data_IF_611311286274
#
_entry.id   IF_611311286274
#
_cell.length_a   1.000
_cell.length_b   1.000
_cell.length_c   1.000
_cell.angle_alpha   90.00
_cell.angle_beta   90.00
_cell.angle_gamma   90.00
#
_symmetry.space_group_name_H-M   'P 1'
#
loop_
_entity.id
_entity.type
_entity.pdbx_description
1 polymer ?
#
# COMPACT_ATOMS: atom_id res chain seq x y z
N UNK A 1 3.63 -17.05 8.91
CA UNK A 1 4.46 -15.70 9.29
C UNK A 1 5.09 -15.78 10.92
N UNK A 2 6.07 -15.74 11.59
CA UNK A 2 6.33 -15.66 13.14
C UNK A 2 5.96 -13.81 12.98
N UNK A 3 5.94 -13.76 14.29
CA UNK A 3 6.14 -12.36 15.10
C UNK A 3 7.58 -12.16 14.60
N UNK A 4 8.66 -12.92 15.12
CA UNK A 4 10.09 -12.76 14.58
C UNK A 4 10.12 -12.09 12.76
N UNK A 5 9.46 -12.98 11.86
CA UNK A 5 9.59 -12.39 10.78
C UNK A 5 9.00 -10.90 10.41
N UNK A 6 8.29 -10.75 10.84
CA UNK A 6 7.71 -9.01 11.00
C UNK A 6 8.35 -7.74 11.28
N UNK A 7 9.02 -8.15 12.44
CA UNK A 7 9.97 -7.26 12.65
C UNK A 7 11.36 -7.30 12.02
N UNK A 8 12.14 -8.14 11.58
CA UNK A 8 12.99 -8.56 10.45
C UNK A 8 12.66 -7.98 9.19
N UNK A 9 11.50 -8.46 9.17
CA UNK A 9 10.88 -7.65 7.72
C UNK A 9 10.98 -5.76 8.08
N UNK A 10 10.29 -5.15 8.75
CA UNK A 10 10.43 -3.98 9.09
C UNK A 10 11.49 -3.64 9.64
N UNK A 11 12.28 -4.05 10.24
CA UNK A 11 14.12 -3.48 10.54
C UNK A 11 14.51 -3.22 8.86
N UNK A 12 14.52 -4.27 7.93
CA UNK A 12 15.36 -4.69 6.69
C UNK A 12 14.91 -3.24 5.58
N UNK A 13 13.64 -3.03 6.00
CA UNK A 13 12.87 -2.11 4.82
C UNK A 13 12.93 -0.49 5.51
N UNK A 14 13.18 -0.35 6.47
CA UNK A 14 13.56 1.04 7.28
C UNK A 14 15.02 1.35 6.75
N UNK A 15 15.88 1.15 6.83
CA UNK A 15 16.93 1.76 5.77
C UNK A 15 17.24 1.75 4.57
N UNK A 16 16.08 1.63 3.32
CA UNK A 16 15.35 1.77 2.29
C UNK A 16 14.41 3.28 2.15
N UNK A 17 13.75 3.21 3.39
CA UNK A 17 13.16 4.59 3.41
C UNK A 17 13.57 5.71 2.83
N UNK A 18 15.02 6.43 3.13
CA UNK A 18 15.26 7.59 3.02
C UNK A 18 15.81 7.34 0.85
N UNK A 19 16.27 6.76 0.84
CA UNK A 19 16.36 6.46 -0.61
C UNK A 19 15.15 6.66 -1.90
N UNK A 20 13.50 5.87 -1.29
CA UNK A 20 12.87 6.30 -2.09
C UNK A 20 12.28 8.00 -1.69
N UNK A 21 12.91 8.75 -0.83
CA UNK A 21 13.24 10.03 -0.80
C UNK A 21 13.73 10.66 -1.63
N UNK A 22 14.94 10.03 -1.55
CA UNK A 22 16.16 11.18 -2.15
C UNK A 22 15.85 10.59 -3.73
N UNK A 23 15.60 9.10 -4.30
CA UNK A 23 15.07 8.98 -5.99
C UNK A 23 13.60 10.28 -5.82
N UNK A 24 12.58 10.31 -5.35
CA UNK A 24 11.51 11.62 -5.35
C UNK A 24 12.31 12.49 -5.51
N UNK A 25 13.05 13.12 -5.15
CA UNK A 25 13.47 14.75 -5.03
C UNK A 25 14.42 14.71 -6.42
N UNK A 26 15.45 14.33 -6.73
CA UNK A 26 15.57 13.54 -7.93
C UNK A 26 14.99 13.84 -9.27
N UNK A 27 13.85 13.31 -9.24
CA UNK A 27 12.36 12.86 -9.77
C UNK A 27 11.78 14.47 -9.91
N UNK A 28 12.50 15.46 -9.65
CA UNK A 28 11.32 16.49 -9.53
C UNK A 28 11.51 16.90 -11.20
N UNK A 29 12.13 17.12 -11.75
CA UNK A 29 12.56 17.57 -13.38
C UNK A 29 11.38 16.36 -14.53
N UNK A 30 11.53 15.23 -13.94
CA UNK A 30 11.13 14.03 -14.86
C UNK A 30 9.66 14.11 -15.05
N UNK A 31 9.01 13.79 -16.12
CA UNK A 31 7.39 13.29 -16.19
C UNK A 31 7.26 12.57 -15.32
N UNK A 32 6.30 12.69 -14.18
CA UNK A 32 5.48 12.14 -13.45
C UNK A 32 5.39 10.60 -13.58
N UNK A 33 5.01 10.49 -14.60
CA UNK A 33 4.59 8.86 -15.00
C UNK A 33 6.00 7.81 -15.56
N UNK A 34 7.20 8.53 -15.60
CA UNK A 34 8.39 7.71 -15.85
C UNK A 34 9.16 7.70 -14.25
N UNK A 35 8.66 8.39 -13.12
CA UNK A 35 9.28 7.84 -11.85
C UNK A 35 9.24 6.96 -11.67
N UNK A 36 7.71 5.58 -11.67
CA UNK A 36 7.78 4.69 -10.97
C UNK A 36 8.91 3.31 -11.97
N UNK A 37 9.39 3.95 -12.88
CA UNK A 37 10.42 3.32 -13.82
C UNK A 37 11.50 3.33 -13.01
N UNK A 38 11.85 4.34 -12.94
CA UNK A 38 13.13 4.51 -11.74
C UNK A 38 13.15 4.09 -10.01
N UNK A 39 11.56 3.78 -9.77
CA UNK A 39 11.57 3.70 -8.34
C UNK A 39 11.43 2.15 -8.42
N UNK A 40 11.14 1.12 -9.63
CA UNK A 40 11.12 -0.50 -9.32
C UNK A 40 12.86 -0.69 -9.10
N UNK A 41 13.93 -0.47 -9.77
CA UNK A 41 14.83 -1.31 -8.93
C UNK A 41 15.24 -0.99 -7.48
N UNK A 42 14.94 0.31 -7.11
CA UNK A 42 15.04 0.36 -5.13
C UNK A 42 14.09 -0.17 -4.78
N UNK A 43 12.82 -0.47 -5.41
CA UNK A 43 11.75 -1.36 -5.17
C UNK A 43 12.33 -2.76 -4.87
N UNK A 44 12.48 -3.59 -5.89
CA UNK A 44 13.08 -4.91 -6.28
C UNK A 44 14.25 -4.83 -5.19
N UNK A 45 15.57 -4.15 -4.97
CA UNK A 45 16.81 -4.42 -4.32
C UNK A 45 16.40 -4.33 -2.73
N UNK A 46 15.15 -3.25 -2.52
CA UNK A 46 14.65 -3.78 -0.66
C UNK A 46 13.67 -4.85 -0.87
N UNK A 47 12.93 -5.32 -1.32
CA UNK A 47 12.20 -6.55 -1.52
C UNK A 47 13.39 -7.52 -1.05
N UNK A 48 14.31 -7.12 -2.14
CA UNK A 48 15.70 -8.53 -1.88
C UNK A 48 16.13 -8.67 -0.44
N UNK A 49 16.69 -7.48 0.01
CA UNK A 49 16.92 -7.03 1.41
C UNK A 49 16.03 -7.91 2.88
N UNK A 50 14.94 -7.22 2.22
CA UNK A 50 13.49 -8.30 2.95
C UNK A 50 13.53 -9.42 2.61
N UNK A 51 13.02 -9.86 1.95
CA UNK A 51 13.58 -11.64 1.42
C UNK A 51 14.39 -11.96 2.44
N UNK A 52 16.00 -11.73 2.33
CA UNK A 52 16.91 -11.91 3.05
C UNK A 52 16.95 -12.00 4.31
N UNK A 53 16.47 -10.96 4.93
CA UNK A 53 15.88 -11.21 6.37
C UNK A 53 14.70 -11.89 6.81
N UNK A 54 14.44 -12.51 6.26
CA UNK A 54 12.57 -13.04 6.79
C UNK A 54 13.35 -14.82 5.96
N UNK A 55 14.59 -15.39 5.59
CA UNK A 55 14.53 -16.40 4.69
C UNK A 55 13.22 -17.18 4.06
N UNK A 56 13.13 -15.71 3.01
CA UNK A 56 12.01 -16.38 1.73
C UNK A 56 10.70 -15.67 2.14
N UNK A 57 10.54 -15.43 4.08
CA UNK A 57 8.95 -15.22 3.79
C UNK A 57 8.37 -13.72 3.04
N UNK A 58 7.51 -14.11 2.18
CA UNK A 58 7.01 -12.64 1.78
C UNK A 58 6.19 -11.82 2.76
N UNK A 59 6.79 -11.05 3.09
CA UNK A 59 5.59 -10.62 4.78
C UNK A 59 5.21 -8.61 4.65
N UNK A 60 6.26 -7.80 3.59
CA UNK A 60 5.95 -6.95 3.62
C UNK A 60 5.89 -5.99 1.97
N UNK A 61 6.14 -6.90 1.03
CA UNK A 61 6.23 -6.62 -0.48
C UNK A 61 5.35 -5.72 -0.69
N UNK A 62 3.90 -5.17 -0.29
CA UNK A 62 2.86 -4.23 -0.63
C UNK A 62 3.08 -3.06 -0.20
N UNK A 63 3.67 -3.51 1.24
CA UNK A 63 4.22 -2.24 1.82
C UNK A 63 5.43 -1.66 1.58
N UNK A 64 6.29 -2.30 0.72
CA UNK A 64 7.48 -1.29 0.51
C UNK A 64 6.60 -0.81 -0.95
N UNK A 65 6.01 -1.47 -1.74
CA UNK A 65 5.18 -0.61 -2.83
C UNK A 65 4.43 0.48 -2.15
N UNK A 66 3.92 0.72 -1.74
CA UNK A 66 2.88 1.64 -1.25
C UNK A 66 4.00 2.83 -0.22
N UNK A 67 4.26 2.42 0.65
CA UNK A 67 6.02 3.53 1.30
C UNK A 67 6.75 3.84 0.10
N UNK A 68 7.43 3.37 -0.17
CA UNK A 68 8.17 3.68 -1.44
C UNK A 68 7.92 4.64 -2.52
N UNK A 69 6.39 4.71 -2.78
CA UNK A 69 5.90 5.71 -3.58
C UNK A 69 5.50 6.54 -2.73
N UNK A 70 5.30 6.65 -1.50
CA UNK A 70 4.53 7.76 -0.83
C UNK A 70 6.04 8.63 -0.54
N UNK A 71 7.31 7.77 0.19
CA UNK A 71 8.20 8.51 0.48
C UNK A 71 8.96 9.56 -1.00
N UNK A 72 8.63 8.79 -1.61
CA UNK A 72 9.36 9.13 -3.49
C UNK A 72 8.09 10.41 -3.65
N UNK A 73 7.07 10.24 -3.12
CA UNK A 73 6.22 11.33 -3.08
C UNK A 73 6.47 12.57 -2.36
N UNK A 74 6.46 12.47 -1.19
CA UNK A 74 7.09 13.09 -0.47
C UNK A 74 8.50 13.89 -0.23
N UNK A 75 9.28 13.25 -1.05
CA UNK A 75 11.00 13.98 -1.33
C UNK A 75 10.91 14.43 -2.90
N UNK A 76 9.51 14.17 -3.67
CA UNK A 76 9.11 15.47 -4.60
C UNK A 76 9.05 16.52 -4.55
N UNK A 77 7.70 16.53 -3.77
CA UNK A 77 7.60 17.42 -3.43
C UNK A 77 7.98 18.75 -2.24
N UNK A 78 8.77 18.41 -1.68
CA UNK A 78 10.31 18.64 -0.86
C UNK A 78 10.96 19.23 -1.93
N UNK A 79 11.19 18.88 -2.80
CA UNK A 79 12.58 19.94 -4.11
C UNK A 79 11.70 20.54 -4.86
N UNK A 80 10.27 20.86 -4.77
CA UNK A 80 9.37 21.29 -5.55
C UNK A 80 8.92 22.53 -4.57
N UNK A 81 9.03 22.09 -3.61
CA UNK A 81 9.06 23.35 -2.35
C UNK A 81 7.15 23.36 -2.59
N UNK A 82 6.12 22.40 -2.47
CA UNK A 82 5.51 22.49 -2.25
C UNK A 82 4.78 21.84 -1.21
N UNK A 83 3.65 21.71 -0.51
CA UNK A 83 2.96 21.41 0.74
C UNK A 83 2.89 19.88 0.94
N UNK A 84 3.32 19.59 2.02
CA UNK A 84 3.48 17.90 2.43
C UNK A 84 1.92 18.23 3.11
N UNK A 85 0.94 17.29 2.63
CA UNK A 85 -0.22 16.72 3.71
C UNK A 85 -0.90 15.66 2.88
N UNK A 86 -1.55 15.20 3.63
CA UNK A 86 -1.92 13.37 3.11
C UNK A 86 -2.65 13.59 1.34
N UNK A 87 -3.32 14.39 1.24
CA UNK A 87 -3.56 14.66 0.06
C UNK A 87 -2.55 14.85 -1.17
N UNK A 88 -1.53 15.45 -0.93
CA UNK A 88 -0.39 15.82 -1.39
C UNK A 88 0.16 14.86 -2.04
N UNK A 89 0.58 14.11 -0.81
CA UNK A 89 1.52 12.73 -1.20
C UNK A 89 0.87 11.97 -1.80
N UNK A 90 -0.52 11.92 -1.41
CA UNK A 90 -1.34 10.74 -2.73
C UNK A 90 -1.37 10.62 -3.64
N UNK A 91 -2.23 12.15 -4.22
CA UNK A 91 -1.99 12.68 -5.09
C UNK A 91 -0.89 12.90 -6.27
N UNK A 92 0.39 13.42 -5.48
CA UNK A 92 1.76 12.84 -6.65
C UNK A 92 1.49 11.62 -6.42
N UNK A 93 1.72 10.55 -5.67
CA UNK A 93 2.06 9.13 -5.76
C UNK A 93 1.16 8.61 -6.49
N UNK A 94 0.00 9.09 -7.24
CA UNK A 94 -1.55 8.67 -7.88
C UNK A 94 -0.88 8.78 -9.39
N UNK A 95 -0.15 10.13 -9.61
CA UNK A 95 0.66 10.98 -10.54
C UNK A 95 1.57 9.93 -11.19
N UNK A 96 2.46 9.16 -10.42
CA UNK A 96 3.91 8.00 -10.47
C UNK A 96 2.68 6.37 -11.32
N UNK A 97 1.62 6.49 -11.00
CA UNK A 97 1.40 5.30 -10.97
C UNK A 97 0.09 5.48 -12.05
N UNK A 98 -0.08 6.78 -12.80
CA UNK A 98 -0.80 6.91 -14.04
C UNK A 98 -0.86 5.76 -15.01
N UNK A 99 -1.70 5.02 -15.28
CA UNK A 99 -1.80 3.51 -16.51
C UNK A 99 -1.06 2.51 -15.87
N UNK A 100 -0.75 2.51 -14.58
CA UNK A 100 -0.38 1.15 -14.07
C UNK A 100 -1.52 -0.20 -13.97
N UNK A 101 -2.60 0.04 -13.56
CA UNK A 101 -3.20 -1.02 -13.49
C UNK A 101 -3.53 -1.51 -14.87
N UNK A 102 -4.07 -0.43 -16.21
CA UNK A 102 -4.25 -0.85 -17.41
C UNK A 102 -2.92 -1.81 -17.83
N UNK A 103 -1.88 -1.12 -17.83
CA UNK A 103 -0.86 -1.84 -18.32
C UNK A 103 -0.01 -2.97 -17.38
N UNK A 104 -0.97 -3.41 -16.33
CA UNK A 104 -0.61 -4.41 -15.56
C UNK A 104 -1.36 -5.72 -15.06
N UNK A 105 -2.75 -5.17 -15.00
CA UNK A 105 -3.58 -6.00 -14.79
C UNK A 105 -4.93 -6.29 -16.15
N UNK A 106 -4.52 -5.29 -17.21
CA UNK A 106 -5.76 -5.99 -18.38
C UNK A 106 -4.96 -6.43 -19.79
N UNK A 107 -3.21 -6.25 -19.41
CA UNK A 107 -2.91 -6.89 -20.44
C UNK A 107 -2.64 -8.38 -20.75
N UNK A 108 -3.18 -9.49 -21.48
CA UNK A 108 -3.12 -10.23 -21.54
C UNK A 108 -2.30 -11.54 -21.81
N UNK A 109 -1.05 -12.05 -20.83
CA UNK A 109 -0.44 -12.30 -21.39
C UNK A 109 -0.35 -14.05 -21.00
N UNK A 110 0.01 -15.12 -21.70
CA UNK A 110 -0.37 -16.38 -21.66
C UNK A 110 -0.72 -17.58 -20.29
N UNK A 111 -0.29 -16.68 -19.37
CA UNK A 111 -0.29 -16.90 -18.25
C UNK A 111 -0.11 -15.83 -16.89
N UNK A 112 -1.70 -15.81 -16.61
CA UNK A 112 -2.13 -14.79 -15.91
C UNK A 112 -1.88 -14.97 -14.13
N UNK A 113 -1.25 -13.86 -13.68
CA UNK A 113 -0.70 -13.63 -12.87
C UNK A 113 -1.91 -13.73 -11.47
N UNK A 114 -1.38 -14.27 -10.14
CA UNK A 114 -2.68 -14.06 -9.19
C UNK A 114 -3.33 -12.78 -9.19
N UNK A 115 -2.86 -11.12 -9.31
CA UNK A 115 -3.73 -10.14 -9.20
C UNK A 115 -4.11 -10.29 -10.29
N UNK A 116 -4.16 -10.45 -12.06
CA UNK A 116 -4.41 -10.48 -12.90
C UNK A 116 -5.90 -11.68 -13.03
N UNK A 117 -5.76 -12.58 -12.69
CA UNK A 117 -6.97 -13.52 -12.39
C UNK A 117 -8.26 -12.84 -11.48
N UNK A 118 -7.75 -12.40 -10.60
CA UNK A 118 -8.49 -11.73 -9.35
C UNK A 118 -8.97 -10.55 -9.91
N UNK A 119 -8.75 -9.52 -10.47
CA UNK A 119 -8.94 -8.18 -11.38
C UNK A 119 -9.63 -8.57 -12.38
N UNK A 120 -9.47 -10.02 -13.16
CA UNK A 120 -11.03 -10.61 -14.04
C UNK A 120 -11.92 -11.17 -13.59
N UNK A 121 -11.87 -11.82 -12.47
CA UNK A 121 -12.99 -12.91 -11.67
C UNK A 121 -13.34 -11.74 -10.92
N UNK A 122 -12.98 -11.02 -10.23
CA UNK A 122 -13.78 -10.18 -8.89
C UNK A 122 -13.30 -8.50 -8.89
N UNK A 123 -12.81 -8.43 -10.26
CA UNK A 123 -12.49 -6.78 -10.26
C UNK A 123 -11.89 -6.06 -9.44
N UNK A 124 -11.29 -7.13 -8.55
CA UNK A 124 -10.04 -6.84 -7.76
C UNK A 124 -8.78 -6.01 -8.23
N UNK A 125 -8.57 -4.61 -8.00
CA UNK A 125 -7.33 -3.89 -8.20
C UNK A 125 -6.41 -4.25 -7.26
N UNK A 126 -6.76 -4.23 -6.27
CA UNK A 126 -5.58 -4.37 -4.96
C UNK A 126 -4.77 -3.04 -4.90
N UNK A 127 -3.52 -3.53 -4.37
CA UNK A 127 -2.47 -2.42 -3.83
C UNK A 127 -2.39 -1.22 -5.05
N UNK A 128 -2.39 -1.75 -6.58
CA UNK A 128 -1.72 -1.21 -7.68
C UNK A 128 -3.15 -0.03 -7.88
N UNK A 129 -4.37 -0.57 -7.42
CA UNK A 129 -5.42 0.41 -8.00
C UNK A 129 -5.72 1.21 -7.57
N UNK A 130 -5.26 1.02 -5.72
CA UNK A 130 -5.26 2.56 -4.85
C UNK A 130 -4.24 3.37 -5.06
N UNK A 131 -2.80 2.79 -5.58
CA UNK A 131 -1.72 3.54 -5.61
C UNK A 131 -2.19 4.50 -6.94
N UNK A 132 -2.42 4.22 -7.89
CA UNK A 132 -3.35 4.74 -9.13
C UNK A 132 -4.35 5.73 -8.96
N UNK A 133 -4.92 5.28 -8.00
CA UNK A 133 -6.53 6.05 -7.22
C UNK A 133 -5.99 7.13 -5.98
N UNK A 134 -4.69 7.04 -5.92
CA UNK A 134 -4.53 8.64 -4.56
C UNK A 134 -5.11 7.52 -3.24
N UNK A 135 -4.57 6.26 -2.94
CA UNK A 135 -5.40 5.70 -2.11
C UNK A 135 -6.24 6.38 -1.08
N UNK A 136 -7.27 6.35 -1.69
CA UNK A 136 -8.79 6.70 -1.32
C UNK A 136 -9.49 5.72 0.06
N UNK A 137 -8.97 4.70 0.35
CA UNK A 137 -9.24 3.55 1.46
C UNK A 137 -8.45 4.48 2.54
N UNK A 138 -7.39 5.24 2.43
CA UNK A 138 -6.68 5.95 3.47
C UNK A 138 -6.96 7.59 3.60
N UNK A 139 -7.12 7.82 2.28
CA UNK A 139 -7.80 9.55 2.44
C UNK A 139 -9.37 10.05 2.89
N UNK A 140 -9.93 8.97 2.52
CA UNK A 140 -11.56 8.79 2.78
C UNK A 140 -12.41 7.86 4.10
N UNK A 141 -11.36 7.25 4.58
CA UNK A 141 -11.92 6.23 5.63
C UNK A 141 -10.76 6.25 6.95
N UNK A 142 -9.41 5.47 6.61
CA UNK A 142 -8.52 5.25 7.56
C UNK A 142 -8.10 6.23 8.16
N UNK A 143 -7.66 7.17 7.50
CA UNK A 143 -6.79 8.37 8.23
C UNK A 143 -7.81 9.33 9.19
N UNK A 144 -8.60 9.42 8.56
CA UNK A 144 -10.16 10.09 9.07
C UNK A 144 -10.68 9.84 10.59
N UNK A 145 -10.47 8.51 10.33
CA UNK A 145 -11.17 7.62 11.55
C UNK A 145 -10.27 7.10 12.94
N UNK A 146 -8.92 7.04 12.25
CA UNK A 146 -7.68 7.02 13.42
C UNK A 146 -7.62 8.53 13.99
N UNK A 147 -7.58 9.47 13.59
CA UNK A 147 -7.62 10.46 14.21
C UNK A 147 -8.72 10.88 14.91
N UNK A 148 -10.11 10.67 14.15
CA UNK A 148 -11.32 11.19 15.12
C UNK A 148 -10.95 10.11 16.68
N UNK A 149 -10.42 9.16 16.45
CA UNK A 149 -10.45 8.01 17.38
C UNK A 149 -9.56 8.68 18.80
N UNK A 150 -8.11 9.13 18.39
CA UNK A 150 -7.19 9.91 18.82
C UNK A 150 -7.89 11.37 19.44
N UNK A 151 -8.36 11.71 18.92
CA UNK A 151 -9.18 13.08 19.56
C UNK A 151 -10.18 12.82 20.41
N UNK A 152 -10.57 11.53 20.51
CA UNK A 152 -11.46 11.23 21.54
C UNK A 152 -11.08 10.96 22.43
N UNK A 153 -9.25 11.20 22.38
CA UNK A 153 -8.58 10.76 23.87
C UNK A 153 -8.48 8.54 23.85
N UNK A 154 -8.36 7.97 22.41
CA UNK A 154 -8.39 6.53 22.93
C UNK A 154 -6.82 6.14 22.38
N UNK A 155 -6.14 5.15 23.26
CA UNK A 155 -4.87 5.04 23.10
C UNK A 155 -4.74 4.66 21.62
N UNK A 156 -3.70 5.44 21.02
CA UNK A 156 -2.87 4.85 19.49
C UNK A 156 -3.33 3.45 19.30
N UNK A 157 -2.48 2.53 20.14
CA UNK A 157 -2.64 1.45 19.89
C UNK A 157 -3.95 0.68 19.42
N UNK A 158 -5.03 1.12 20.25
CA UNK A 158 -6.10 0.64 20.11
C UNK A 158 -6.68 1.01 18.98
N UNK A 159 -6.82 2.31 18.67
CA UNK A 159 -6.67 3.55 17.59
C UNK A 159 -6.60 2.56 16.30
N UNK A 160 -5.38 2.31 15.96
CA UNK A 160 -4.71 1.26 15.12
C UNK A 160 -5.33 0.04 14.80
N UNK A 161 -5.55 -0.53 16.10
CA UNK A 161 -6.51 -2.23 16.37
C UNK A 161 -8.11 -1.91 15.21
N UNK A 162 -8.68 -0.78 16.19
CA UNK A 162 -9.84 -0.30 15.60
C UNK A 162 -10.08 0.00 13.90
N UNK A 163 -9.20 1.05 13.44
CA UNK A 163 -8.82 1.20 12.14
C UNK A 163 -8.48 0.36 11.22
N UNK A 164 -7.71 -0.85 11.54
CA UNK A 164 -7.49 -1.94 11.36
C UNK A 164 -8.84 -2.60 11.02
N UNK A 165 -9.71 -2.94 11.59
CA UNK A 165 -10.82 -3.18 11.59
C UNK A 165 -11.87 -2.75 10.36
N UNK A 166 -11.90 -1.09 11.02
CA UNK A 166 -12.64 -0.52 9.51
C UNK A 166 -11.67 -1.10 7.91
N UNK A 167 -10.44 -1.13 7.74
CA UNK A 167 -10.02 -1.07 6.94
C UNK A 167 -10.41 -2.91 6.29
N UNK A 168 -10.45 -3.67 7.22
CA UNK A 168 -10.60 -5.24 6.98
C UNK A 168 -12.13 -5.68 6.44
N UNK A 169 -12.91 -4.46 7.17
CA UNK A 169 -14.48 -4.71 6.42
C UNK A 169 -14.63 -4.13 5.20
N UNK A 170 -14.12 -3.30 5.00
CA UNK A 170 -14.27 -2.21 3.43
C UNK A 170 -13.20 -2.75 2.29
N UNK A 171 -12.14 -3.14 2.55
CA UNK A 171 -11.00 -3.54 1.63
C UNK A 171 -11.48 -4.54 0.61
N UNK A 172 -10.95 -4.59 -0.59
CA UNK A 172 -11.29 -5.71 -1.28
C UNK A 172 -9.88 -6.38 -1.48
N UNK A 173 -9.50 -7.03 -0.37
CA UNK A 173 -8.20 -7.38 0.08
C UNK A 173 -7.86 -8.77 -1.01
N UNK A 174 -7.08 -8.53 -2.01
CA UNK A 174 -6.60 -9.58 -3.23
C UNK A 174 -5.75 -11.14 -2.26
N UNK A 175 -5.06 -10.66 -1.27
CA UNK A 175 -4.50 -11.61 -0.74
C UNK A 175 -5.50 -12.29 0.22
N UNK A 176 -6.42 -12.33 0.67
CA UNK A 176 -7.52 -12.45 0.96
C UNK A 176 -8.30 -13.64 0.26
N UNK A 177 -8.94 -12.93 -0.78
CA UNK A 177 -9.61 -13.13 -1.91
C UNK A 177 -8.29 -14.38 -2.45
N UNK A 178 -7.14 -14.75 -2.87
CA UNK A 178 -6.42 -15.78 -3.38
C UNK A 178 -6.74 -16.84 -2.66
N UNK A 179 -6.73 -16.67 -1.21
CA UNK A 179 -6.75 -17.98 -0.44
C UNK A 179 -7.73 -18.51 -0.08
N UNK A 180 -8.59 -17.33 0.34
CA UNK A 180 -10.25 -18.12 0.31
C UNK A 180 -11.63 -17.58 -0.40
N UNK A 181 -10.99 -16.82 -1.39
CA UNK A 181 -11.69 -16.47 -2.78
C UNK A 181 -12.82 -15.87 -2.32
N UNK A 182 -13.65 -15.42 -3.03
CA UNK A 182 -14.70 -14.20 -2.52
C UNK A 182 -15.26 -14.53 -1.11
N UNK A 183 -15.86 -15.72 -0.60
CA UNK A 183 -16.48 -16.65 0.43
C UNK A 183 -15.80 -16.19 1.39
N UNK A 184 -14.76 -16.32 1.69
CA UNK A 184 -13.77 -16.16 2.89
C UNK A 184 -13.22 -14.40 2.92
N UNK A 185 -13.41 -13.45 1.62
CA UNK A 185 -13.25 -12.13 2.13
C UNK A 185 -14.39 -11.91 2.58
N UNK A 186 -15.35 -12.01 2.28
CA UNK A 186 -16.94 -11.56 2.46
C UNK A 186 -17.00 -12.02 3.71
N UNK A 187 -16.45 -13.41 4.37
CA UNK A 187 -16.89 -14.00 5.64
C UNK A 187 -16.10 -12.81 6.64
N UNK A 188 -14.45 -12.73 5.86
CA UNK A 188 -13.89 -11.18 6.85
C UNK A 188 -14.26 -9.81 6.97
N UNK A 189 -15.01 -9.67 6.26
CA UNK A 189 -15.43 -8.51 5.78
C UNK A 189 -16.84 -8.54 6.96
N UNK A 190 -17.69 -8.73 7.09
CA UNK A 190 -18.67 -9.38 8.14
C UNK A 190 -18.23 -9.38 8.99
N UNK A 191 -17.29 -9.77 9.86
CA UNK A 191 -16.84 -10.14 11.27
C UNK A 191 -16.21 -8.86 11.63
N UNK A 192 -15.28 -8.30 10.48
CA UNK A 192 -14.47 -7.09 10.91
C UNK A 192 -15.44 -6.00 11.46
N UNK A 193 -17.09 -6.04 10.10
CA UNK A 193 -18.02 -5.21 10.85
C UNK A 193 -18.58 -5.59 11.92
N UNK A 194 -18.33 -6.66 12.34
CA UNK A 194 -19.31 -7.42 13.63
C UNK A 194 -18.71 -6.78 14.91
N UNK A 195 -17.12 -6.92 14.66
CA UNK A 195 -16.21 -6.31 15.42
C UNK A 195 -16.53 -4.73 15.84
N UNK A 196 -16.23 -3.88 14.70
CA UNK A 196 -16.44 -2.66 14.89
C UNK A 196 -18.01 -2.06 15.96
N UNK A 197 -18.84 -2.90 15.47
CA UNK A 197 -20.63 -2.41 16.28
C UNK A 197 -20.15 -3.18 17.55
N UNK A 198 -19.57 -3.55 17.89
CA UNK A 198 -19.69 -3.93 19.27
C UNK A 198 -18.63 -3.03 20.55
N UNK A 199 -17.98 -2.69 19.72
CA UNK A 199 -17.16 -1.91 20.60
C UNK A 199 -16.08 -2.73 20.78
#
# INVERSE_FOLDING_TARGET
MALEDFHRSALAIQGWLPRFIEFGACSAEMAPEEVLHGLRPIGMACEGDMFRATAGVNTHKGSIFSLGLLCAAIGRLLQLNQSITPITICATAASFCRGLTDRELRTNNSQLTAGQRLYQQLGLTGARGEAEAGYPLVINHALPHYLTLLDQGLDPELALLDTLLLLMAINGDTNVASRGGEGGLRWLQREAQTLLQKG
#
